data_IF_177220262114
#
_entry.id   IF_177220262114
#
_cell.length_a   1.000
_cell.length_b   1.000
_cell.length_c   1.000
_cell.angle_alpha   90.00
_cell.angle_beta   90.00
_cell.angle_gamma   90.00
#
_symmetry.space_group_name_H-M   'P 1'
#
loop_
_entity.id
_entity.type
_entity.pdbx_description
1 polymer ?
#
# COMPACT_ATOMS: atom_id res chain seq x y z
N UNK A 1 50.68 47.21 -14.66
CA UNK A 1 51.07 46.41 -13.53
C UNK A 1 49.98 44.91 -13.74
N UNK A 2 51.26 43.76 -14.56
CA UNK A 2 50.47 42.62 -15.36
C UNK A 2 50.79 41.66 -13.63
N UNK A 3 49.82 41.17 -13.45
CA UNK A 3 49.64 40.05 -12.14
C UNK A 3 50.42 38.76 -12.78
N UNK A 4 51.32 38.30 -11.82
CA UNK A 4 51.78 37.26 -11.94
C UNK A 4 50.82 36.34 -11.40
N UNK A 5 50.26 35.61 -11.68
CA UNK A 5 49.49 34.00 -11.56
C UNK A 5 50.73 33.13 -11.19
N UNK A 6 51.15 32.89 -10.24
CA UNK A 6 51.62 32.11 -9.49
C UNK A 6 51.31 30.92 -9.78
N UNK A 7 51.24 30.08 -10.83
CA UNK A 7 50.74 28.88 -11.02
C UNK A 7 51.44 27.64 -9.95
N UNK A 8 50.82 27.21 -9.04
CA UNK A 8 51.08 26.76 -8.32
C UNK A 8 51.94 25.07 -8.60
N UNK A 9 52.77 24.56 -9.33
CA UNK A 9 53.07 23.65 -9.61
C UNK A 9 52.74 22.47 -8.27
N UNK A 10 51.61 21.72 -8.64
CA UNK A 10 51.03 20.58 -8.33
C UNK A 10 52.36 19.29 -8.01
N UNK A 11 53.17 19.03 -7.12
CA UNK A 11 53.71 17.19 -7.66
C UNK A 11 53.15 16.19 -8.26
N UNK A 12 53.27 15.65 -9.20
CA UNK A 12 52.55 14.01 -9.70
C UNK A 12 53.34 13.17 -9.24
N UNK A 13 52.63 12.14 -8.78
CA UNK A 13 53.45 11.10 -8.66
C UNK A 13 53.13 9.65 -9.67
N UNK A 14 53.37 9.11 -10.01
CA UNK A 14 53.13 7.55 -10.84
C UNK A 14 52.50 7.03 -10.11
N UNK A 15 51.36 6.66 -10.72
CA UNK A 15 50.58 5.45 -10.28
C UNK A 15 51.28 4.21 -10.06
N UNK A 16 50.83 3.16 -8.64
CA UNK A 16 51.39 2.20 -8.31
C UNK A 16 51.60 0.58 -9.70
N UNK A 17 50.20 0.59 -10.34
CA UNK A 17 50.07 -0.14 -11.36
C UNK A 17 50.47 -0.30 -12.60
N UNK A 18 49.78 1.20 -13.01
CA UNK A 18 49.82 1.74 -14.52
C UNK A 18 51.25 2.40 -14.86
N UNK A 19 51.34 3.49 -13.83
CA UNK A 19 52.53 4.15 -14.19
C UNK A 19 52.04 5.58 -14.65
N UNK A 20 50.77 5.78 -14.98
CA UNK A 20 49.79 7.28 -15.52
C UNK A 20 50.58 8.10 -14.10
N UNK A 21 50.66 9.15 -14.26
CA UNK A 21 50.96 10.63 -13.68
C UNK A 21 49.49 10.97 -13.06
N UNK A 22 49.34 11.11 -11.53
CA UNK A 22 48.51 11.38 -10.85
C UNK A 22 48.58 12.43 -9.89
N UNK A 23 47.97 12.97 -9.18
CA UNK A 23 47.71 13.72 -7.83
C UNK A 23 47.46 12.47 -6.80
N UNK A 24 49.03 13.18 -6.20
CA UNK A 24 49.20 12.31 -4.83
C UNK A 24 47.73 11.90 -4.24
N UNK A 25 47.32 10.71 -4.13
CA UNK A 25 46.10 10.35 -3.54
C UNK A 25 46.84 9.58 -2.21
N UNK A 26 45.80 8.66 -1.08
CA UNK A 26 45.91 7.83 -0.17
C UNK A 26 46.39 6.99 -0.90
N UNK A 27 45.94 6.34 -1.79
CA UNK A 27 46.21 4.92 -2.53
C UNK A 27 47.10 4.71 -3.55
N UNK A 28 47.95 5.61 -3.43
CA UNK A 28 48.66 6.10 -4.59
C UNK A 28 48.08 5.19 -6.11
N UNK A 29 47.15 4.58 -6.34
CA UNK A 29 46.73 4.52 -7.61
C UNK A 29 45.82 5.66 -8.49
N UNK A 30 46.13 5.82 -9.72
CA UNK A 30 44.90 6.07 -10.68
C UNK A 30 43.47 6.10 -10.51
N UNK A 31 42.53 7.05 -10.96
CA UNK A 31 40.91 6.69 -11.18
C UNK A 31 40.65 5.05 -11.71
N UNK A 32 41.23 4.77 -12.91
CA UNK A 32 41.17 3.69 -13.97
C UNK A 32 41.52 2.63 -12.83
N UNK A 33 42.97 2.37 -12.19
CA UNK A 33 42.90 1.09 -11.61
C UNK A 33 42.20 0.71 -10.51
N UNK A 34 41.42 2.04 -9.79
CA UNK A 34 40.68 2.26 -8.40
C UNK A 34 39.63 1.48 -8.91
N UNK A 35 38.94 1.97 -10.26
CA UNK A 35 37.66 0.89 -10.65
C UNK A 35 37.53 -0.28 -11.13
N UNK A 36 38.92 -0.60 -11.41
CA UNK A 36 38.90 -2.21 -11.57
C UNK A 36 39.66 -3.06 -10.86
N UNK A 37 39.90 -2.36 -9.67
CA UNK A 37 40.09 -3.38 -8.56
C UNK A 37 39.36 -3.32 -7.21
N UNK A 38 38.03 -2.14 -7.07
CA UNK A 38 37.15 -1.64 -6.11
C UNK A 38 35.54 -1.97 -6.47
N UNK A 39 35.01 -3.36 -6.24
CA UNK A 39 33.69 -3.12 -6.98
C UNK A 39 32.73 -2.80 -5.44
N UNK A 40 31.87 -1.03 -5.54
CA UNK A 40 31.00 -0.80 -5.04
C UNK A 40 30.13 -1.76 -4.77
N UNK A 41 29.92 -2.86 -5.56
CA UNK A 41 28.52 -3.43 -5.77
C UNK A 41 28.31 -4.30 -4.71
N UNK A 42 29.46 -4.71 -4.28
CA UNK A 42 29.69 -5.84 -3.29
C UNK A 42 28.78 -5.81 -2.00
N UNK A 43 28.15 -7.01 -2.05
CA UNK A 43 26.97 -7.19 -0.61
C UNK A 43 25.71 -6.74 -1.39
N UNK A 44 25.60 -5.96 -2.59
CA UNK A 44 24.05 -5.81 -3.03
C UNK A 44 23.23 -6.55 -4.27
N UNK A 45 22.31 -8.08 -3.44
CA UNK A 45 21.44 -8.47 -3.86
C UNK A 45 21.22 -8.04 -5.38
N UNK A 46 21.30 -8.31 -6.83
CA UNK A 46 20.94 -8.20 -8.15
C UNK A 46 19.88 -8.54 -8.20
N UNK A 47 19.22 -9.41 -7.73
CA UNK A 47 17.61 -9.84 -7.91
C UNK A 47 16.86 -9.83 -6.58
N UNK A 48 15.59 -9.25 -6.83
CA UNK A 48 14.55 -8.80 -5.50
C UNK A 48 13.36 -9.65 -6.37
N UNK A 49 12.74 -9.32 -4.88
CA UNK A 49 11.00 -9.94 -5.32
C UNK A 49 10.06 -8.94 -5.10
N UNK A 50 8.79 -8.53 -5.45
CA UNK A 50 7.86 -7.77 -5.65
C UNK A 50 6.92 -8.46 -5.52
N UNK A 51 5.59 -8.34 -4.48
CA UNK A 51 4.62 -8.63 -4.89
C UNK A 51 2.96 -7.81 -5.27
N UNK A 52 2.58 -8.48 -6.19
CA UNK A 52 1.62 -7.65 -6.59
C UNK A 52 -0.03 -8.66 -6.63
N UNK A 53 -0.92 -7.72 -5.89
CA UNK A 53 -2.12 -8.60 -5.81
C UNK A 53 -3.04 -8.66 -7.37
N UNK A 54 -3.48 -9.85 -7.48
CA UNK A 54 -4.02 -10.67 -8.23
C UNK A 54 -5.42 -9.79 -8.78
N UNK A 55 -6.14 -9.35 -7.62
CA UNK A 55 -7.78 -8.33 -7.64
C UNK A 55 -7.84 -7.13 -7.68
N UNK A 56 -6.93 -6.75 -7.18
CA UNK A 56 -6.72 -4.99 -6.78
C UNK A 56 -6.06 -4.59 -7.53
N UNK A 57 -5.34 -5.22 -8.48
CA UNK A 57 -4.00 -4.59 -9.23
C UNK A 57 -2.60 -3.70 -8.02
N UNK A 58 -2.79 -3.75 -6.84
CA UNK A 58 -2.11 -2.93 -6.16
C UNK A 58 -0.86 -3.73 -6.00
N UNK A 59 0.54 -3.08 -5.69
CA UNK A 59 2.04 -3.85 -5.35
C UNK A 59 1.86 -3.29 -3.61
N UNK A 60 2.82 -4.15 -3.25
CA UNK A 60 2.73 -3.98 -2.03
C UNK A 60 4.19 -3.27 -1.44
N UNK A 61 4.19 -2.37 -0.49
CA UNK A 61 5.36 -1.99 -0.40
C UNK A 61 5.16 -2.04 1.38
N UNK A 62 6.74 -3.05 1.54
CA UNK A 62 7.10 -2.78 2.33
C UNK A 62 7.05 -1.85 4.01
N UNK A 63 6.13 -1.86 4.72
CA UNK A 63 6.23 -3.11 6.30
C UNK A 63 5.24 -3.31 5.34
N UNK A 64 3.95 -3.11 5.27
CA UNK A 64 2.45 -3.56 4.95
C UNK A 64 1.59 -2.89 4.20
N UNK A 65 2.11 -2.06 3.58
CA UNK A 65 1.50 -1.24 2.41
C UNK A 65 0.77 -2.05 1.50
N UNK A 66 -0.16 -1.36 0.60
CA UNK A 66 -0.27 -1.33 -0.47
C UNK A 66 -0.73 -0.68 -1.22
N UNK A 67 -0.40 -0.67 -2.64
CA UNK A 67 -0.46 1.00 -3.25
C UNK A 67 -0.42 0.40 -4.38
N UNK A 68 -1.59 0.81 -5.37
CA UNK A 68 -1.51 1.02 -6.81
C UNK A 68 -0.45 1.62 -7.74
N UNK A 69 -0.32 1.52 -8.53
CA UNK A 69 1.34 1.81 -9.41
C UNK A 69 1.37 1.19 -10.73
N UNK A 70 1.22 2.18 -11.73
CA UNK A 70 1.25 1.49 -13.21
C UNK A 70 2.75 1.16 -13.35
N UNK A 71 2.88 0.30 -14.80
CA UNK A 71 4.47 -0.22 -15.30
C UNK A 71 5.19 1.67 -15.50
N UNK A 72 6.30 1.16 -15.41
CA UNK A 72 7.54 2.49 -15.51
C UNK A 72 6.71 3.66 -14.78
N UNK A 73 6.12 3.93 -13.74
CA UNK A 73 5.86 4.80 -13.48
C UNK A 73 6.66 5.29 -12.01
N UNK A 74 6.60 6.42 -11.68
CA UNK A 74 7.30 7.20 -10.41
C UNK A 74 7.13 6.06 -8.95
N UNK A 75 5.76 5.78 -8.99
CA UNK A 75 5.56 4.98 -7.36
C UNK A 75 6.12 3.34 -7.88
N UNK A 76 5.63 2.84 -8.67
CA UNK A 76 6.46 1.52 -9.13
C UNK A 76 8.23 1.58 -8.68
N UNK A 77 8.71 3.06 -9.38
CA UNK A 77 10.20 3.26 -8.84
C UNK A 77 10.34 3.40 -7.09
N UNK A 78 9.63 3.81 -6.58
CA UNK A 78 9.72 4.16 -5.51
C UNK A 78 9.31 2.50 -4.48
N UNK A 79 8.52 1.77 -5.22
CA UNK A 79 8.15 0.30 -4.19
C UNK A 79 9.72 -0.18 -4.27
N UNK A 80 10.40 -0.14 -5.29
CA UNK A 80 11.74 -0.66 -5.47
C UNK A 80 12.93 -0.46 -4.92
N UNK A 81 12.88 0.94 -5.16
CA UNK A 81 13.39 1.56 -4.03
C UNK A 81 13.80 1.69 -2.65
N UNK A 82 12.71 1.64 -2.11
CA UNK A 82 12.14 0.99 -0.81
C UNK A 82 12.73 -0.03 -0.46
N UNK A 83 12.21 -0.98 -1.61
CA UNK A 83 12.78 -2.96 -1.08
C UNK A 83 14.21 -2.97 -1.03
N UNK A 84 15.01 -2.33 -1.80
CA UNK A 84 16.13 -2.25 -1.64
C UNK A 84 17.02 -1.38 -0.73
N UNK A 85 16.61 -0.45 0.10
CA UNK A 85 17.15 0.22 0.78
C UNK A 85 17.85 -0.28 2.13
N UNK A 86 17.54 -1.55 2.48
CA UNK A 86 18.53 -2.11 3.49
C UNK A 86 19.63 -2.50 3.01
N UNK A 87 19.92 -3.39 1.82
CA UNK A 87 21.09 -3.34 1.07
C UNK A 87 22.03 -2.07 0.69
N UNK A 88 20.98 -0.55 0.58
CA UNK A 88 21.99 0.33 -0.10
C UNK A 88 22.19 1.28 1.16
N UNK A 89 22.63 1.15 2.62
CA UNK A 89 22.40 1.84 3.40
C UNK A 89 24.00 2.16 3.37
N UNK A 90 25.10 1.59 3.26
CA UNK A 90 26.28 1.60 3.02
C UNK A 90 26.34 2.60 1.56
N UNK A 91 26.06 2.90 0.76
CA UNK A 91 25.97 4.01 -0.76
C UNK A 91 24.93 4.85 -0.84
N UNK A 92 25.31 5.60 -1.63
CA UNK A 92 24.17 6.92 -1.88
C UNK A 92 24.15 6.54 -3.41
N UNK A 93 22.92 6.49 -3.30
CA UNK A 93 22.12 6.71 -4.61
C UNK A 93 21.93 7.46 -5.54
N UNK A 94 22.48 7.50 -6.68
CA UNK A 94 22.23 8.81 -7.29
C UNK A 94 21.28 9.11 -8.46
N UNK A 95 20.96 7.72 -9.20
CA UNK A 95 19.83 7.93 -10.19
C UNK A 95 19.52 6.35 -9.78
N UNK A 96 18.62 6.51 -10.68
CA UNK A 96 17.55 5.09 -10.85
C UNK A 96 16.76 5.01 -11.99
N UNK A 97 16.26 4.61 -12.81
CA UNK A 97 15.79 4.57 -14.40
C UNK A 97 15.14 2.35 -14.69
N UNK A 98 14.48 2.84 -15.21
CA UNK A 98 14.21 1.63 -15.93
C UNK A 98 14.44 1.40 -17.02
N UNK A 99 14.61 -0.44 -17.07
CA UNK A 99 15.47 -0.84 -18.29
C UNK A 99 13.80 -1.54 -19.01
N UNK A 100 13.85 -1.09 -20.33
CA UNK A 100 12.68 -1.98 -20.67
C UNK A 100 13.06 -3.55 -20.80
N UNK A 101 11.82 -3.87 -20.33
CA UNK A 101 11.96 -5.67 -20.48
C UNK A 101 10.50 -5.63 -21.29
N UNK A 102 10.83 -7.31 -21.86
CA UNK A 102 9.52 -7.75 -22.70
C UNK A 102 8.64 -7.71 -21.55
N UNK A 103 7.02 -7.25 -22.30
CA UNK A 103 5.75 -7.52 -21.05
C UNK A 103 5.63 -8.81 -20.48
N UNK A 104 6.08 -9.77 -20.76
CA UNK A 104 5.11 -11.15 -20.57
C UNK A 104 6.68 -11.57 -19.40
N UNK A 105 7.65 -10.88 -19.53
CA UNK A 105 8.22 -11.56 -18.24
C UNK A 105 8.23 -11.96 -16.93
N UNK A 106 7.28 -10.63 -16.94
CA UNK A 106 7.39 -10.69 -15.09
C UNK A 106 8.47 -10.05 -14.48
N UNK A 107 9.04 -9.79 -15.00
CA UNK A 107 10.45 -9.11 -14.49
C UNK A 107 10.48 -7.57 -14.77
N UNK A 108 10.98 -6.78 -14.19
CA UNK A 108 11.28 -5.33 -14.17
C UNK A 108 12.68 -5.42 -14.03
N UNK A 109 13.44 -4.83 -14.96
CA UNK A 109 14.85 -4.04 -14.85
C UNK A 109 15.09 -2.75 -14.14
N UNK A 110 15.71 -2.67 -13.35
CA UNK A 110 15.72 -1.57 -12.89
C UNK A 110 17.20 -0.82 -12.80
N UNK A 111 18.04 0.17 -13.53
CA UNK A 111 19.67 0.48 -13.67
C UNK A 111 19.25 1.34 -12.44
N UNK A 112 20.64 1.07 -11.76
CA UNK A 112 20.46 1.97 -10.39
C UNK A 112 22.37 2.44 -10.88
N UNK A 113 22.15 3.72 -10.15
CA UNK A 113 23.46 4.69 -10.31
C UNK A 113 23.89 4.53 -8.86
N UNK A 114 25.26 4.09 -8.13
CA UNK A 114 25.63 4.28 -6.71
C UNK A 114 27.04 4.83 -6.49
N UNK A 115 27.15 5.54 -5.87
CA UNK A 115 28.13 6.70 -5.06
C UNK A 115 28.56 6.08 -3.75
N UNK A 116 30.09 5.61 -3.61
CA UNK A 116 30.49 5.42 -2.72
C UNK A 116 31.93 6.00 -2.40
N UNK A 117 32.49 6.54 -1.22
CA UNK A 117 33.57 7.06 -0.77
C UNK A 117 34.74 6.21 -0.65
N UNK A 118 35.55 5.93 -1.28
CA UNK A 118 36.80 5.07 -1.39
C UNK A 118 38.04 5.94 -1.19
N UNK A 119 38.89 5.33 0.23
CA UNK A 119 40.37 6.16 0.22
C UNK A 119 39.83 7.27 0.84
N UNK A 120 38.92 7.80 1.91
CA UNK A 120 38.97 9.28 2.33
C UNK A 120 39.66 10.56 0.96
N UNK A 121 38.75 10.47 0.49
CA UNK A 121 38.86 11.75 -0.44
C UNK A 121 38.22 10.97 -2.00
N UNK A 122 38.30 9.90 -2.43
CA UNK A 122 38.12 9.55 -4.18
C UNK A 122 36.62 8.87 -3.74
N UNK A 123 35.98 9.72 -4.31
CA UNK A 123 34.07 9.28 -4.89
C UNK A 123 34.37 8.57 -6.15
N UNK A 124 34.08 7.31 -6.22
CA UNK A 124 33.45 6.24 -7.01
C UNK A 124 32.23 6.18 -7.14
N UNK A 125 31.85 6.10 -8.42
CA UNK A 125 30.43 5.66 -8.83
C UNK A 125 30.23 4.88 -10.23
N UNK A 126 29.53 3.87 -9.81
CA UNK A 126 29.49 2.82 -10.73
C UNK A 126 27.52 2.43 -10.72
N UNK A 127 27.19 1.97 -12.04
CA UNK A 127 25.94 1.74 -12.42
C UNK A 127 25.86 -0.05 -12.44
N UNK A 128 24.52 -0.51 -11.70
CA UNK A 128 23.98 -1.81 -12.01
C UNK A 128 22.60 -1.94 -12.23
N UNK A 129 22.37 -3.22 -13.08
CA UNK A 129 21.03 -3.24 -13.25
C UNK A 129 20.48 -4.32 -11.93
N UNK A 130 19.48 -4.13 -11.15
CA UNK A 130 18.86 -4.68 -10.61
C UNK A 130 17.59 -5.47 -11.33
N UNK A 131 17.22 -6.97 -11.24
CA UNK A 131 16.17 -7.83 -11.65
C UNK A 131 15.33 -7.81 -10.32
N UNK A 132 13.76 -7.54 -10.80
CA UNK A 132 12.41 -7.50 -9.70
C UNK A 132 11.50 -8.28 -10.73
N UNK A 133 11.23 -9.48 -9.69
CA UNK A 133 10.44 -10.60 -10.45
C UNK A 133 9.31 -10.65 -9.57
N UNK A 134 7.95 -10.34 -9.68
CA UNK A 134 6.55 -9.92 -9.95
C UNK A 134 6.33 -11.26 -9.54
N UNK A 135 5.38 -11.49 -8.36
CA UNK A 135 5.39 -12.73 -7.92
C UNK A 135 3.57 -12.07 -7.20
N UNK A 136 2.60 -13.08 -7.37
CA UNK A 136 1.19 -12.87 -6.80
C UNK A 136 1.07 -13.26 -5.53
N UNK A 137 0.34 -11.68 -4.43
CA UNK A 137 0.28 -12.22 -3.51
C UNK A 137 -1.31 -11.52 -3.11
N UNK A 138 -2.34 -11.96 -2.16
CA UNK A 138 -3.46 -11.26 -1.94
C UNK A 138 -3.06 -10.67 -0.92
N UNK A 139 -4.00 -8.98 -1.38
CA UNK A 139 -3.74 -8.02 -0.12
C UNK A 139 -4.61 -8.76 0.70
N UNK A 140 -4.55 -7.81 2.19
CA UNK A 140 -5.57 -8.48 3.39
C UNK A 140 -7.22 -7.44 3.11
N UNK A 141 -7.05 -6.85 2.13
CA UNK A 141 -8.71 -6.33 2.04
C UNK A 141 -9.17 -7.21 0.98
N UNK A 142 -8.46 -7.87 0.17
CA UNK A 142 -9.01 -8.57 -0.62
C UNK A 142 -8.94 -10.16 -0.30
N UNK A 143 -7.87 -10.64 0.73
CA UNK A 143 -8.25 -11.33 1.62
C UNK A 143 -9.58 -11.72 2.25
N UNK A 144 -9.62 -10.05 2.65
CA UNK A 144 -11.15 -10.06 3.81
C UNK A 144 -11.68 -9.98 2.53
N UNK A 145 -12.72 -9.28 1.81
CA UNK A 145 -13.42 -9.51 0.98
C UNK A 145 -13.73 -10.93 0.48
N UNK A 146 -12.78 -12.03 0.03
CA UNK A 146 -13.28 -13.58 -0.42
C UNK A 146 -13.54 -14.41 1.18
N UNK A 147 -13.23 -14.45 1.83
CA UNK A 147 -13.43 -14.69 3.11
C UNK A 147 -15.23 -14.59 3.86
N UNK A 148 -15.94 -15.29 3.90
CA UNK A 148 -17.63 -14.99 3.86
C UNK A 148 -17.75 -14.99 5.45
N UNK A 149 -16.70 -14.69 5.95
CA UNK A 149 -16.89 -14.52 7.68
C UNK A 149 -16.28 -13.15 8.86
N UNK A 150 -16.59 -12.74 8.01
CA UNK A 150 -16.00 -11.02 8.72
C UNK A 150 -16.91 -9.88 8.86
N UNK A 151 -17.38 -10.31 9.87
CA UNK A 151 -18.43 -9.28 10.53
C UNK A 151 -17.75 -8.07 11.06
N UNK A 152 -17.85 -6.91 10.14
CA UNK A 152 -16.98 -6.01 11.28
C UNK A 152 -17.34 -5.45 12.59
N UNK A 153 -18.74 -6.04 13.18
CA UNK A 153 -19.07 -5.10 14.02
C UNK A 153 -20.31 -6.38 14.04
N UNK A 154 -20.94 -7.22 15.06
CA UNK A 154 -22.13 -7.77 15.83
C UNK A 154 -23.18 -7.18 16.51
N UNK A 155 -23.90 -6.25 15.73
CA UNK A 155 -24.77 -5.52 17.10
C UNK A 155 -25.82 -6.44 17.42
N UNK A 156 -25.52 -6.97 18.53
CA UNK A 156 -26.50 -7.40 19.22
C UNK A 156 -27.36 -6.87 19.76
N UNK A 157 -28.51 -6.38 18.48
CA UNK A 157 -29.60 -5.72 17.68
C UNK A 157 -30.65 -5.74 19.73
N UNK A 158 -31.03 -6.54 20.15
CA UNK A 158 -31.28 -7.02 21.73
C UNK A 158 -30.84 -8.47 21.85
N UNK A 159 -30.28 -8.48 23.12
CA UNK A 159 -30.22 -9.95 23.58
C UNK A 159 -31.40 -11.04 23.89
N UNK A 160 -32.72 -10.18 23.31
CA UNK A 160 -33.77 -11.28 23.80
C UNK A 160 -34.60 -11.47 22.22
N UNK A 161 -33.85 -11.12 21.56
CA UNK A 161 -34.23 -11.25 19.77
C UNK A 161 -34.72 -12.98 19.50
N UNK A 162 -35.76 -13.16 19.80
CA UNK A 162 -35.90 -14.83 19.28
C UNK A 162 -35.30 -15.50 17.53
N UNK A 163 -35.36 -14.24 16.27
CA UNK A 163 -35.05 -14.59 15.60
C UNK A 163 -35.04 -13.07 14.55
N UNK A 164 -34.34 -13.03 13.68
CA UNK A 164 -34.48 -11.79 12.70
C UNK A 164 -34.35 -12.47 11.23
N UNK A 165 -35.40 -11.52 10.42
CA UNK A 165 -35.50 -11.64 9.12
C UNK A 165 -35.32 -10.68 8.34
N UNK A 166 -34.44 -10.92 7.16
CA UNK A 166 -34.48 -9.75 6.05
C UNK A 166 -35.93 -9.47 5.63
N UNK A 167 -36.64 -8.54 5.19
CA UNK A 167 -37.31 -8.18 4.31
C UNK A 167 -37.00 -7.18 3.06
N UNK A 168 -37.30 -7.16 1.69
CA UNK A 168 -37.07 -6.26 0.88
C UNK A 168 -36.85 -4.68 1.00
N UNK A 169 -37.40 -4.25 2.40
CA UNK A 169 -37.58 -3.24 2.34
C UNK A 169 -36.72 -2.43 4.10
N UNK A 170 -36.55 -3.77 4.82
CA UNK A 170 -35.54 -3.27 6.04
C UNK A 170 -35.50 -4.64 6.89
N UNK A 171 -35.71 -5.03 7.61
CA UNK A 171 -35.16 -6.04 8.97
C UNK A 171 -36.36 -5.96 9.59
N UNK A 172 -37.01 -7.21 9.82
CA UNK A 172 -38.24 -7.85 10.77
C UNK A 172 -37.55 -8.01 12.50
N UNK A 173 -37.24 -7.77 13.35
CA UNK A 173 -36.80 -8.30 14.74
C UNK A 173 -38.43 -9.06 15.38
N UNK A 174 -37.93 -10.28 15.86
CA UNK A 174 -39.19 -11.41 16.66
C UNK A 174 -38.55 -11.45 18.10
N UNK A 175 -39.80 -11.03 18.85
CA UNK A 175 -39.75 -11.12 20.18
C UNK A 175 -40.99 -12.28 20.91
N UNK A 176 -40.55 -12.62 21.83
CA UNK A 176 -41.20 -14.04 22.72
C UNK A 176 -42.44 -13.55 23.09
N UNK A 177 -41.66 -11.98 24.25
CA UNK A 177 -42.75 -10.89 25.42
C UNK A 177 -42.74 -10.16 24.61
N UNK A 178 -43.64 -9.27 24.83
CA UNK A 178 -44.48 -7.71 24.09
C UNK A 178 -42.99 -6.69 24.62
N UNK A 179 -42.81 -6.94 26.39
CA UNK A 179 -41.92 -6.04 27.02
C UNK A 179 -40.87 -5.97 26.67
N UNK A 180 -40.30 -6.71 25.58
CA UNK A 180 -39.07 -7.44 25.01
C UNK A 180 -38.60 -6.45 23.97
N UNK A 181 -39.71 -6.56 23.16
CA UNK A 181 -39.73 -6.01 22.27
C UNK A 181 -40.24 -4.02 22.43
N UNK A 182 -40.74 -3.78 23.32
CA UNK A 182 -41.15 -2.51 23.74
C UNK A 182 -39.43 -1.78 24.25
N UNK A 183 -38.70 -2.36 24.75
CA UNK A 183 -36.98 -2.27 24.89
C UNK A 183 -36.68 -1.91 23.91
N UNK A 184 -36.62 -2.39 22.68
CA UNK A 184 -35.76 -2.08 21.35
C UNK A 184 -36.13 -0.86 20.22
N UNK A 185 -37.73 -0.73 20.96
CA UNK A 185 -38.58 0.54 20.35
C UNK A 185 -37.84 1.59 21.56
N UNK A 186 -37.83 1.67 22.56
CA UNK A 186 -37.38 2.73 23.16
C UNK A 186 -36.40 3.07 23.06
N UNK A 187 -35.31 2.14 23.16
CA UNK A 187 -33.84 2.68 22.69
C UNK A 187 -33.42 3.18 21.37
N UNK A 188 -34.54 2.66 20.12
CA UNK A 188 -34.24 3.26 18.99
C UNK A 188 -34.87 4.58 19.10
N UNK A 189 -35.88 4.74 19.57
CA UNK A 189 -36.56 6.69 20.15
C UNK A 189 -35.67 7.02 20.74
N UNK A 190 -34.23 6.30 21.53
CA UNK A 190 -33.68 7.34 21.72
C UNK A 190 -32.26 8.05 21.19
N UNK A 191 -32.10 6.70 20.28
CA UNK A 191 -31.13 7.26 19.66
C UNK A 191 -30.75 7.53 18.26
N UNK A 192 -32.18 7.48 17.84
CA UNK A 192 -32.88 7.56 16.09
C UNK A 192 -34.03 8.42 16.43
N UNK A 193 -34.82 9.35 15.75
CA UNK A 193 -35.50 10.53 15.15
C UNK A 193 -36.62 9.62 14.97
N UNK A 194 -37.42 8.55 15.13
CA UNK A 194 -38.07 7.83 14.43
C UNK A 194 -39.10 7.77 14.96
N UNK A 195 -40.39 7.51 14.09
CA UNK A 195 -42.18 7.32 14.45
C UNK A 195 -41.69 5.54 14.45
N UNK A 196 -42.80 5.25 15.54
CA UNK A 196 -43.27 3.80 15.26
C UNK A 196 -44.89 3.88 15.57
N UNK A 197 -45.37 2.95 15.03
CA UNK A 197 -47.04 2.72 15.21
C UNK A 197 -46.95 0.99 15.53
N UNK A 198 -48.57 1.22 16.99
CA UNK A 198 -48.74 -0.01 17.32
C UNK A 198 -49.74 -0.64 16.98
N UNK A 199 -49.82 -2.16 16.51
CA UNK A 199 -50.76 -2.59 16.14
C UNK A 199 -50.87 -4.20 16.88
N UNK A 200 -52.50 -4.45 17.31
CA UNK A 200 -52.57 -5.91 17.69
C UNK A 200 -53.48 -6.59 16.93
N UNK A 201 -53.40 -7.99 16.65
CA UNK A 201 -54.32 -8.38 15.61
C UNK A 201 -54.56 -9.75 16.72
N UNK A 202 -56.17 -10.08 16.56
CA UNK A 202 -56.83 -11.24 16.96
C UNK A 202 -56.20 -12.58 16.59
N UNK A 203 -55.71 -13.64 17.46
CA UNK A 203 -55.20 -14.81 16.95
C UNK A 203 -56.57 -15.47 16.37
N UNK A 204 -56.43 -16.15 15.00
CA UNK A 204 -56.80 -16.98 13.66
C UNK A 204 -57.15 -16.56 12.45
N UNK A 205 -56.52 -15.87 11.78
CA UNK A 205 -56.47 -15.85 10.56
C UNK A 205 -55.13 -16.32 10.02
N UNK A 206 -55.24 -17.62 9.58
CA UNK A 206 -54.35 -18.49 8.49
C UNK A 206 -53.52 -17.58 7.44
N UNK A 207 -52.78 -17.91 6.86
CA UNK A 207 -51.45 -17.88 6.31
C UNK A 207 -51.55 -16.34 4.87
N UNK A 208 -50.98 -15.90 4.43
CA UNK A 208 -50.56 -14.74 2.99
C UNK A 208 -51.44 -13.58 2.80
N UNK A 209 -50.69 -12.16 2.98
CA UNK A 209 -49.93 -11.81 2.33
C UNK A 209 -49.56 -10.19 2.27
N UNK A 210 -48.41 -10.11 1.76
CA UNK A 210 -48.12 -8.54 1.43
C UNK A 210 -48.62 -7.51 2.75
N UNK A 211 -48.22 -6.96 3.67
CA UNK A 211 -48.18 -6.08 4.28
C UNK A 211 -47.71 -6.37 5.89
N UNK A 212 -46.99 -6.86 6.93
CA UNK A 212 -47.06 -7.02 7.84
C UNK A 212 -45.46 -6.29 8.07
N UNK A 213 -46.10 -4.92 8.41
CA UNK A 213 -45.06 -3.96 9.11
C UNK A 213 -46.08 -3.72 10.56
N UNK A 214 -45.10 -4.09 11.39
CA UNK A 214 -45.18 -3.78 13.01
C UNK A 214 -44.05 -2.41 13.40
N UNK A 215 -42.92 -2.17 12.32
CA UNK A 215 -42.55 -0.76 12.30
C UNK A 215 -42.05 -1.09 10.98
N UNK A 216 -42.35 0.21 10.07
CA UNK A 216 -41.34 0.21 9.62
C UNK A 216 -40.12 1.23 10.07
N UNK A 217 -38.83 0.71 9.66
CA UNK A 217 -37.77 1.53 10.06
C UNK A 217 -37.07 1.52 9.07
N UNK A 218 -36.89 2.84 8.22
CA UNK A 218 -36.31 3.22 7.19
C UNK A 218 -35.35 4.64 7.82
N UNK A 219 -34.11 3.97 6.93
CA UNK A 219 -32.69 4.67 7.39
C UNK A 219 -32.72 5.38 6.05
N UNK A 220 -33.00 6.55 6.40
CA UNK A 220 -32.64 7.96 4.57
C UNK A 220 -31.53 8.18 5.22
N UNK A 221 -30.24 8.14 4.53
CA UNK A 221 -29.28 9.28 4.75
C UNK A 221 -29.72 10.94 4.61
N UNK A 222 -28.56 11.24 5.74
CA UNK A 222 -29.15 12.55 6.45
C UNK A 222 -29.29 13.66 5.33
N UNK A 223 -28.93 13.23 4.12
CA UNK A 223 -29.50 14.15 2.91
C UNK A 223 -30.54 14.60 1.89
N UNK A 224 -31.65 13.33 2.82
CA UNK A 224 -32.05 12.90 1.60
C UNK A 224 -33.68 13.28 3.13
N UNK A 225 -33.66 13.88 4.15
CA UNK A 225 -34.63 14.30 4.67
C UNK A 225 -35.26 15.99 4.50
N UNK A 226 -36.39 15.41 3.93
CA UNK A 226 -37.12 17.03 3.26
C UNK A 226 -37.72 16.64 2.19
N UNK A 227 -37.60 15.66 1.44
CA UNK A 227 -37.79 15.75 0.08
C UNK A 227 -39.37 14.75 0.10
N UNK A 228 -40.47 15.73 0.09
CA UNK A 228 -41.68 14.57 0.20
C UNK A 228 -42.04 13.90 -1.48
N UNK A 229 -41.92 13.09 -1.74
CA UNK A 229 -42.43 12.62 -2.87
C UNK A 229 -43.90 12.07 -2.98
N UNK A 230 -44.77 12.99 -3.17
CA UNK A 230 -46.29 12.23 -3.71
C UNK A 230 -46.49 11.54 -4.59
N UNK A 231 -46.68 10.53 -4.44
CA UNK A 231 -47.59 9.26 -4.92
C UNK A 231 -47.80 7.95 -3.82
#
# INVERSE_FOLDING_TARGET
METLDSTTSVGLIACCECGLPIQPNSANMCSGCLRSKIDITEGISRTCTIYICKFCQRYFVPPNGWMRAELESKELLSICLKKMKPSLMKVRLTDACFVWTEAHSKRIKVKMTVQKEVFSSTILQQTFVVEFTVHNQMCDDCRRSEAKDFWRACVQAHSQCTGVKPVPTGIDFFFAKLQEARKLVDFLLMVLPCKYHYAQRKAGHGFVSKKHGLADVWLVRSNQVGSIFEN
#
